data_IF_397845235975
#
_entry.id   IF_397845235975
#
_cell.length_a   1.000
_cell.length_b   1.000
_cell.length_c   1.000
_cell.angle_alpha   90.00
_cell.angle_beta   90.00
_cell.angle_gamma   90.00
#
_symmetry.space_group_name_H-M   'P 1'
#
loop_
_entity.id
_entity.type
_entity.pdbx_description
1 polymer ?
#
# COMPACT_ATOMS: atom_id res chain seq x y z
N UNK A 1 19.38 17.26 -8.52
CA UNK A 1 18.28 17.82 -7.90
C UNK A 1 18.34 19.09 -9.10
N UNK A 2 16.56 19.07 -9.17
CA UNK A 2 15.57 20.23 -9.53
C UNK A 2 14.95 20.83 -8.81
N UNK A 3 15.27 22.32 -9.52
CA UNK A 3 14.35 23.47 -9.18
C UNK A 3 13.03 23.26 -8.82
N UNK A 4 12.31 23.73 -7.52
CA UNK A 4 10.78 23.93 -7.32
C UNK A 4 10.15 24.69 -8.35
N UNK A 5 9.45 24.61 -9.04
CA UNK A 5 8.28 25.47 -9.59
C UNK A 5 7.98 26.52 -8.89
N UNK A 6 8.32 27.84 -9.15
CA UNK A 6 7.89 29.13 -8.13
C UNK A 6 6.24 28.94 -8.23
N UNK A 7 5.36 28.64 -9.00
CA UNK A 7 4.09 28.94 -9.00
C UNK A 7 3.56 28.16 -8.07
N UNK A 8 3.68 26.89 -7.34
CA UNK A 8 3.69 26.44 -6.84
C UNK A 8 4.50 26.49 -5.43
N UNK A 9 5.62 26.88 -4.99
CA UNK A 9 6.93 26.52 -3.87
C UNK A 9 7.56 28.16 -4.25
N UNK A 10 6.49 29.34 -3.59
CA UNK A 10 7.56 30.56 -4.07
C UNK A 10 8.37 31.00 -3.14
N UNK A 11 8.69 30.28 -1.91
CA UNK A 11 9.98 30.27 -1.58
C UNK A 11 11.11 29.31 -2.11
N UNK A 12 10.87 29.37 -3.20
CA UNK A 12 11.74 28.49 -3.65
C UNK A 12 12.37 26.82 -3.15
N UNK A 13 13.68 25.72 -3.26
CA UNK A 13 13.68 24.89 -3.08
C UNK A 13 14.28 23.68 -3.91
N UNK A 14 14.69 22.75 -3.84
CA UNK A 14 15.59 21.66 -4.93
C UNK A 14 14.71 20.35 -4.64
N UNK A 15 14.29 20.08 -5.21
CA UNK A 15 13.71 18.27 -5.05
C UNK A 15 14.78 17.03 -5.52
N UNK A 16 14.23 16.42 -4.73
CA UNK A 16 15.42 14.77 -4.98
C UNK A 16 14.79 14.18 -6.20
N UNK A 17 14.68 14.27 -7.09
CA UNK A 17 14.75 13.27 -8.37
C UNK A 17 15.79 12.05 -8.72
N UNK A 18 15.53 11.07 -8.65
CA UNK A 18 16.03 10.03 -8.69
C UNK A 18 15.39 9.04 -9.61
N UNK A 19 15.44 8.03 -10.39
CA UNK A 19 14.39 7.03 -10.66
C UNK A 19 14.89 5.56 -9.72
N UNK A 20 14.32 4.97 -9.43
CA UNK A 20 14.48 3.69 -8.66
C UNK A 20 14.48 2.52 -9.57
N UNK A 21 15.53 1.61 -9.27
CA UNK A 21 15.98 0.74 -10.04
C UNK A 21 14.99 -0.77 -10.64
N UNK A 22 14.94 -1.01 -11.55
CA UNK A 22 13.45 -2.64 -12.08
C UNK A 22 14.28 -3.84 -11.44
N UNK A 23 12.80 -4.53 -10.90
CA UNK A 23 13.78 -6.00 -10.19
C UNK A 23 13.71 -5.87 -8.69
N UNK A 24 13.35 -4.83 -7.75
CA UNK A 24 13.13 -4.17 -6.85
C UNK A 24 11.95 -5.04 -6.05
N UNK A 25 12.05 -5.80 -5.23
CA UNK A 25 10.77 -6.20 -4.45
C UNK A 25 10.36 -4.83 -3.18
N UNK A 26 9.04 -4.59 -3.70
CA UNK A 26 8.65 -3.55 -2.41
C UNK A 26 7.71 -3.86 -2.16
N UNK A 27 6.15 -3.78 -0.74
CA UNK A 27 5.52 -3.83 -0.03
C UNK A 27 4.87 -2.34 -0.46
N UNK A 28 3.81 -1.73 -1.16
CA UNK A 28 3.23 -0.78 -0.73
C UNK A 28 2.27 -0.98 0.37
N UNK A 29 2.27 -0.02 1.39
CA UNK A 29 1.10 0.41 2.38
C UNK A 29 0.27 1.02 2.84
N UNK A 30 -1.10 1.23 3.08
CA UNK A 30 -1.50 2.84 3.58
C UNK A 30 -2.61 2.07 4.31
N UNK A 31 -2.56 3.04 5.37
CA UNK A 31 -3.20 3.32 6.39
C UNK A 31 -4.65 4.23 6.66
N UNK A 32 -6.08 3.93 6.18
CA UNK A 32 -6.51 4.85 6.02
C UNK A 32 -7.97 4.83 7.40
N UNK A 33 -8.65 6.07 7.49
CA UNK A 33 -9.58 6.05 8.79
C UNK A 33 -11.31 5.87 8.09
N UNK A 34 -11.70 5.15 8.77
CA UNK A 34 -13.18 4.76 7.80
C UNK A 34 -14.34 5.36 9.08
N UNK A 35 -15.00 6.59 8.62
CA UNK A 35 -15.79 6.92 9.74
C UNK A 35 -16.89 5.41 9.97
N UNK A 36 -17.14 5.36 11.22
CA UNK A 36 -18.26 4.13 11.59
C UNK A 36 -17.15 2.81 11.30
N UNK A 37 -16.20 2.39 11.33
CA UNK A 37 -15.12 1.24 11.05
C UNK A 37 -13.93 1.70 12.47
N UNK A 38 -13.44 2.72 11.43
CA UNK A 38 -12.23 2.73 12.95
C UNK A 38 -10.98 2.71 11.55
N UNK A 39 -9.66 2.86 11.86
CA UNK A 39 -8.28 2.19 11.14
C UNK A 39 -8.34 1.22 10.33
N UNK A 40 -8.19 1.23 9.08
CA UNK A 40 -7.88 0.05 7.96
C UNK A 40 -6.76 -0.03 7.09
N UNK A 41 -5.83 -1.39 7.11
CA UNK A 41 -4.77 -1.41 6.19
C UNK A 41 -5.09 -1.93 5.06
N UNK A 42 -4.65 -1.32 4.33
CA UNK A 42 -4.38 -1.74 2.74
C UNK A 42 -2.32 -1.87 2.69
N UNK A 43 -2.43 -3.28 1.79
CA UNK A 43 -1.09 -3.78 1.66
C UNK A 43 -1.21 -4.26 0.37
N UNK A 44 0.05 -4.03 -0.42
CA UNK A 44 0.00 -4.36 -1.82
C UNK A 44 1.74 -4.34 -2.14
N UNK A 45 2.12 -6.18 -2.44
CA UNK A 45 3.23 -6.63 -3.12
C UNK A 45 3.42 -6.78 -4.20
N UNK A 46 4.40 -6.39 -4.89
CA UNK A 46 5.06 -6.04 -6.68
C UNK A 46 6.35 -6.08 -6.23
N UNK A 47 6.82 -5.55 -7.30
CA UNK A 47 8.23 -5.15 -7.79
C UNK A 47 8.46 -4.06 -8.85
N UNK A 48 9.28 -3.47 -8.44
CA UNK A 48 9.67 -2.27 -9.42
C UNK A 48 9.98 -2.42 -10.64
N UNK A 49 9.15 -1.83 -11.71
CA UNK A 49 10.03 -2.09 -13.21
C UNK A 49 10.59 -1.00 -13.77
N UNK A 50 11.39 -1.41 -14.83
CA UNK A 50 12.20 -0.54 -15.61
C UNK A 50 11.35 -0.99 -17.06
N UNK A 51 11.06 0.74 -17.21
CA UNK A 51 10.61 0.97 -18.51
C UNK A 51 11.67 0.96 -19.64
N UNK A 52 11.99 0.79 -20.59
CA UNK A 52 12.65 0.93 -21.71
C UNK A 52 12.44 2.44 -22.18
N UNK A 53 13.76 2.86 -22.15
CA UNK A 53 14.17 4.44 -21.93
C UNK A 53 12.66 5.09 -23.63
N UNK A 54 12.85 4.50 -24.37
CA UNK A 54 11.60 5.05 -25.06
C UNK A 54 10.54 5.64 -24.48
N UNK A 55 10.07 4.71 -23.74
CA UNK A 55 8.43 4.60 -22.50
C UNK A 55 9.19 5.53 -21.81
N UNK A 56 10.04 5.49 -21.26
CA UNK A 56 10.17 6.10 -19.58
C UNK A 56 9.78 7.45 -20.06
N UNK A 57 10.01 8.32 -21.06
CA UNK A 57 9.68 9.74 -21.15
C UNK A 57 8.69 10.09 -21.61
N UNK A 58 7.33 9.44 -22.49
CA UNK A 58 6.09 9.86 -22.48
C UNK A 58 5.53 9.54 -21.14
N UNK A 59 5.72 8.39 -20.56
CA UNK A 59 5.29 8.74 -18.74
C UNK A 59 5.48 9.69 -18.11
N UNK A 60 6.22 10.31 -18.31
CA UNK A 60 6.96 11.77 -17.38
C UNK A 60 6.04 13.00 -18.23
N UNK A 61 4.78 13.45 -17.34
CA UNK A 61 4.17 14.48 -17.80
C UNK A 61 4.86 15.51 -17.39
N UNK A 62 4.81 16.79 -18.33
CA UNK A 62 5.90 17.66 -17.75
C UNK A 62 6.41 18.55 -16.37
N UNK A 63 4.75 18.62 -15.97
CA UNK A 63 4.92 18.60 -14.88
C UNK A 63 5.28 18.20 -13.44
N UNK A 64 5.48 16.53 -13.81
CA UNK A 64 6.01 15.93 -13.23
C UNK A 64 7.69 15.40 -13.00
N UNK A 65 8.29 16.02 -13.86
CA UNK A 65 9.55 15.50 -14.06
C UNK A 65 10.62 16.03 -12.78
N UNK A 66 9.92 16.61 -11.91
CA UNK A 66 10.32 17.08 -10.65
C UNK A 66 10.45 16.17 -9.56
N UNK A 67 9.58 15.33 -9.61
CA UNK A 67 9.66 14.49 -8.55
C UNK A 67 10.04 13.15 -8.94
N UNK A 68 10.48 12.41 -7.47
CA UNK A 68 10.83 10.93 -7.39
C UNK A 68 9.50 10.21 -8.10
N UNK A 69 10.04 8.63 -9.25
CA UNK A 69 9.11 8.37 -9.99
C UNK A 69 9.62 7.07 -9.79
N UNK A 70 8.67 5.64 -8.69
CA UNK A 70 8.72 4.61 -8.52
C UNK A 70 7.36 3.74 -9.42
N UNK A 71 7.58 2.96 -10.07
CA UNK A 71 6.53 1.76 -10.99
C UNK A 71 6.48 0.71 -10.22
N UNK A 72 5.47 0.17 -9.63
CA UNK A 72 5.45 -0.46 -9.05
C UNK A 72 4.07 -1.60 -10.10
N UNK A 73 4.40 -2.79 -10.03
CA UNK A 73 3.71 -3.87 -10.40
C UNK A 73 3.34 -4.74 -9.14
N UNK A 74 2.03 -4.55 -8.72
CA UNK A 74 1.65 -5.42 -7.50
C UNK A 74 1.74 -6.93 -8.76
N UNK A 75 1.95 -8.14 -7.47
CA UNK A 75 1.95 -9.57 -7.99
C UNK A 75 0.85 -9.70 -8.28
N UNK A 76 0.52 -10.13 -9.55
CA UNK A 76 -0.99 -10.95 -9.97
C UNK A 76 -1.49 -11.74 -9.20
N UNK A 77 -2.50 -11.55 -8.35
CA UNK A 77 -3.11 -12.66 -7.94
C UNK A 77 -4.49 -12.67 -8.63
N UNK A 78 -4.64 -13.76 -8.89
CA UNK A 78 -5.08 -14.67 -10.28
C UNK A 78 -7.25 -13.64 -10.61
N UNK A 79 -7.69 -12.68 -9.37
CA UNK A 79 -8.80 -12.47 -9.42
C UNK A 79 -8.94 -11.08 -8.59
N UNK A 80 -7.99 -10.90 -7.59
CA UNK A 80 -8.10 -9.66 -6.78
C UNK A 80 -8.34 -8.55 -7.06
N UNK A 81 -9.25 -7.34 -5.94
CA UNK A 81 -9.12 -5.92 -6.17
C UNK A 81 -7.90 -5.48 -5.69
N UNK A 82 -6.86 -5.85 -5.66
CA UNK A 82 -5.39 -5.32 -5.30
C UNK A 82 -5.21 -5.12 -6.26
N UNK A 83 -5.14 -5.17 -7.95
CA UNK A 83 -4.58 -4.57 -8.87
C UNK A 83 -5.28 -3.67 -9.44
N UNK A 84 -6.72 -3.63 -9.37
CA UNK A 84 -7.42 -2.66 -9.75
C UNK A 84 -7.22 -0.81 -8.64
N UNK A 85 -7.15 -1.17 -7.59
CA UNK A 85 -6.72 -0.31 -6.79
C UNK A 85 -5.56 0.33 -6.72
N UNK A 86 -4.68 -0.06 -7.04
CA UNK A 86 -2.95 0.33 -7.59
C UNK A 86 -3.09 1.03 -8.70
N UNK A 87 -3.88 0.54 -9.50
CA UNK A 87 -4.20 1.19 -10.67
C UNK A 87 -5.04 2.39 -10.61
N UNK A 88 -5.54 2.61 -9.80
CA UNK A 88 -6.49 3.72 -9.22
C UNK A 88 -7.86 3.88 -10.04
N UNK A 89 -8.22 2.59 -10.27
CA UNK A 89 -9.87 1.85 -11.05
C UNK A 89 -10.62 1.20 -10.02
N UNK A 90 -10.32 0.91 -8.73
CA UNK A 90 -10.93 0.30 -7.56
C UNK A 90 -11.52 1.04 -6.97
N UNK A 91 -12.57 0.12 -6.20
CA UNK A 91 -13.95 0.99 -5.69
C UNK A 91 -13.56 0.86 -4.34
N UNK A 92 -12.16 1.11 -3.83
CA UNK A 92 -12.00 1.29 -2.41
C UNK A 92 -11.37 2.89 -1.87
N UNK A 93 -11.79 3.23 -2.76
CA UNK A 93 -11.01 5.31 -2.84
C UNK A 93 -9.75 5.45 -3.59
N UNK A 94 -9.66 6.77 -3.61
CA UNK A 94 -7.87 6.88 -4.45
C UNK A 94 -7.47 7.19 -3.51
N UNK A 95 -6.35 6.45 -2.78
CA UNK A 95 -5.54 7.36 -2.16
C UNK A 95 -4.37 8.06 -2.41
N UNK A 96 -4.32 9.46 -2.68
CA UNK A 96 -3.36 10.00 -2.83
C UNK A 96 -1.66 9.97 -2.65
N UNK A 97 -2.04 8.92 -2.18
CA UNK A 97 0.26 8.68 -1.10
C UNK A 97 -0.25 7.28 -0.44
N UNK A 98 0.81 6.90 -0.74
CA UNK A 98 1.27 5.24 -0.34
C UNK A 98 2.82 5.31 0.46
N UNK A 99 2.74 3.99 1.05
CA UNK A 99 4.58 3.86 1.95
C UNK A 99 4.93 2.63 0.53
N UNK A 100 6.45 2.89 0.55
CA UNK A 100 6.59 1.84 -0.45
C UNK A 100 7.88 1.37 0.68
N UNK A 101 7.59 0.07 1.66
CA UNK A 101 8.79 -0.80 1.87
C UNK A 101 9.31 -1.49 1.22
N UNK A 102 11.06 -1.52 1.17
CA UNK A 102 11.83 -2.53 0.73
C UNK A 102 11.51 -4.04 1.62
N UNK A 103 11.25 -5.11 0.35
CA UNK A 103 10.88 -6.63 0.18
C UNK A 103 9.62 -6.72 -0.06
N UNK A 104 9.33 -7.74 0.05
CA UNK A 104 7.73 -8.92 0.68
C UNK A 104 7.32 -8.57 2.41
N UNK A 105 7.32 -8.01 2.83
CA UNK A 105 6.87 -7.41 4.08
C UNK A 105 5.26 -7.81 4.54
N UNK A 106 4.40 -8.29 3.71
CA UNK A 106 3.07 -8.39 3.90
C UNK A 106 2.77 -8.91 4.96
N UNK A 107 3.53 -10.06 5.20
CA UNK A 107 2.95 -11.39 6.18
C UNK A 107 3.35 -10.18 7.44
N UNK A 108 4.32 -9.47 8.04
CA UNK A 108 4.69 -8.68 8.56
C UNK A 108 3.87 -7.77 9.44
N UNK A 109 3.18 -6.64 7.84
CA UNK A 109 2.23 -6.13 8.58
C UNK A 109 1.03 -6.54 8.99
N UNK A 110 0.58 -7.65 8.39
CA UNK A 110 -0.63 -8.33 8.68
C UNK A 110 -0.93 -8.82 9.82
N UNK A 111 0.96 -9.71 10.34
CA UNK A 111 0.92 -9.71 12.12
C UNK A 111 0.90 -8.39 12.61
N UNK A 112 1.27 -7.56 12.90
CA UNK A 112 1.76 -6.48 13.13
C UNK A 112 -0.38 -5.39 13.51
N UNK A 113 -0.94 -5.88 12.37
CA UNK A 113 -1.92 -5.12 12.03
C UNK A 113 -3.21 -6.08 13.28
N UNK A 114 -3.13 -7.12 13.04
CA UNK A 114 -3.56 -8.09 14.10
C UNK A 114 -3.30 -7.79 15.48
N UNK A 115 -1.94 -7.68 16.16
CA UNK A 115 -1.90 -6.79 17.37
C UNK A 115 -1.92 -5.24 17.85
N UNK A 116 -2.58 -4.74 16.15
CA UNK A 116 -2.98 -3.57 16.84
C UNK A 116 -4.53 -3.25 16.65
N UNK A 117 -4.66 -4.42 16.14
CA UNK A 117 -6.27 -5.04 16.20
C UNK A 117 -7.08 -4.21 14.63
N UNK A 118 -5.81 -3.29 13.69
CA UNK A 118 -6.56 -2.71 12.69
C UNK A 118 -7.06 -3.89 11.89
N UNK A 119 -8.00 -4.05 11.12
CA UNK A 119 -8.50 -4.45 10.11
C UNK A 119 -8.00 -4.49 8.79
N UNK A 120 -7.57 -6.00 8.06
CA UNK A 120 -6.69 -5.71 6.76
C UNK A 120 -7.90 -5.80 5.57
N UNK A 121 -8.28 -4.32 4.84
CA UNK A 121 -9.12 -4.74 4.16
C UNK A 121 -8.71 -4.85 2.75
N UNK A 122 -7.52 -4.74 2.40
CA UNK A 122 -7.12 -5.60 1.33
C UNK A 122 -5.54 -5.56 1.42
N UNK A 123 -5.29 -7.17 0.50
CA UNK A 123 -4.12 -7.44 0.76
C UNK A 123 -3.75 -8.43 -0.51
N UNK A 124 -2.37 -8.97 -0.82
CA UNK A 124 -2.45 -10.10 -2.37
C UNK A 124 -1.22 -10.58 -1.55
N UNK A 125 -0.92 -10.89 0.19
CA UNK A 125 0.00 -11.87 0.56
C UNK A 125 -0.44 -13.11 0.32
N UNK A 126 0.02 -14.26 0.22
CA UNK A 126 -0.81 -15.65 0.08
C UNK A 126 -0.88 -16.05 1.96
N UNK A 127 -2.13 -16.97 1.53
CA UNK A 127 -2.86 -17.35 2.70
C UNK A 127 -1.98 -17.64 3.62
N UNK A 128 -1.32 -18.94 3.34
CA UNK A 128 -0.29 -19.62 4.51
C UNK A 128 0.33 -18.56 4.77
N UNK A 129 0.90 -17.80 4.75
CA UNK A 129 1.69 -16.57 5.11
C UNK A 129 1.01 -15.85 6.48
N UNK A 130 -0.29 -15.63 6.39
CA UNK A 130 -1.08 -14.89 7.48
C UNK A 130 -0.89 -15.33 9.01
N UNK A 131 -0.22 -14.97 9.71
CA UNK A 131 0.07 -15.08 11.19
C UNK A 131 -0.74 -14.19 11.88
N UNK A 132 -1.31 -14.92 12.46
CA UNK A 132 -2.50 -14.06 13.77
C UNK A 132 -2.94 -14.58 15.10
N UNK A 133 -2.92 -13.81 16.05
CA UNK A 133 -3.16 -14.10 17.33
C UNK A 133 -4.87 -15.78 17.13
N UNK A 134 -4.13 -17.02 17.84
CA UNK A 134 -5.12 -18.07 17.80
C UNK A 134 -6.43 -17.50 17.75
N UNK A 135 -6.78 -16.74 18.93
CA UNK A 135 -8.31 -16.03 18.81
C UNK A 135 -8.91 -16.00 17.27
N UNK A 136 -8.28 -15.67 16.69
CA UNK A 136 -9.11 -15.08 15.60
C UNK A 136 -9.15 -16.31 14.53
N UNK A 137 -8.71 -17.29 14.72
CA UNK A 137 -9.52 -18.54 13.91
C UNK A 137 -10.97 -19.05 14.95
N UNK A 138 -11.00 -18.89 15.75
CA UNK A 138 -12.41 -19.21 16.20
C UNK A 138 -13.22 -17.97 15.89
N UNK A 139 -13.23 -16.56 15.45
CA UNK A 139 -13.72 -15.66 14.83
C UNK A 139 -13.99 -15.71 13.65
N UNK A 140 -13.83 -17.24 12.92
CA UNK A 140 -14.53 -17.98 11.47
C UNK A 140 -12.94 -18.16 10.77
N UNK A 141 -13.85 -19.24 9.43
CA UNK A 141 -12.61 -19.36 8.46
C UNK A 141 -12.36 -18.70 7.45
N UNK A 142 -13.57 -18.12 7.19
CA UNK A 142 -13.05 -16.43 6.43
C UNK A 142 -11.98 -15.40 7.11
N UNK A 143 -10.75 -15.35 5.86
CA UNK A 143 -9.63 -14.81 6.38
C UNK A 143 -10.24 -13.04 6.81
N UNK A 144 -10.63 -12.83 5.98
CA UNK A 144 -11.06 -11.22 6.30
C UNK A 144 -12.11 -10.99 6.89
N UNK A 145 -13.07 -12.06 6.83
CA UNK A 145 -14.37 -12.14 8.11
C UNK A 145 -14.00 -12.27 8.85
N UNK A 146 -13.01 -13.19 9.48
CA UNK A 146 -12.52 -13.41 10.95
C UNK A 146 -11.16 -12.10 11.38
N UNK A 147 -10.97 -10.99 10.75
CA UNK A 147 -10.61 -10.19 11.13
C UNK A 147 -10.71 -9.42 11.32
N UNK A 148 -11.87 -8.81 10.64
CA UNK A 148 -13.21 -7.72 10.87
C UNK A 148 -13.99 -8.03 12.67
N UNK A 149 -14.59 -9.30 12.74
CA UNK A 149 -15.53 -9.77 13.57
C UNK A 149 -14.36 -10.10 14.87
N UNK A 150 -12.98 -10.08 14.85
CA UNK A 150 -11.77 -10.20 15.88
C UNK A 150 -11.52 -8.61 16.20
N UNK A 151 -11.18 -8.11 15.20
CA UNK A 151 -10.76 -6.40 14.99
C UNK A 151 -12.21 -5.69 16.20
N UNK A 152 -13.49 -6.16 15.37
CA UNK A 152 -14.47 -4.90 16.19
C UNK A 152 -14.69 -5.73 17.58
N UNK A 153 -14.25 -7.25 18.01
CA UNK A 153 -14.61 -7.71 19.53
C UNK A 153 -13.80 -6.87 20.38
N UNK A 154 -12.21 -7.44 19.91
CA UNK A 154 -11.06 -6.91 21.14
C UNK A 154 -11.20 -5.36 21.03
N UNK A 155 -11.27 -4.34 19.91
CA UNK A 155 -11.48 -3.03 20.17
C UNK A 155 -9.63 -2.76 20.05
N UNK A 156 -9.80 -0.99 20.41
CA UNK A 156 -8.28 -0.52 20.19
C UNK A 156 -7.62 -1.48 21.55
N UNK A 157 -6.40 -1.14 21.46
CA UNK A 157 -5.47 -2.14 22.40
C UNK A 157 -4.88 -0.68 23.72
N UNK A 158 -5.19 0.07 23.88
CA UNK A 158 -4.81 1.44 24.89
C UNK A 158 -6.26 1.57 25.52
N UNK A 159 -7.10 2.22 24.65
CA UNK A 159 -8.51 2.82 25.16
C UNK A 159 -9.81 2.69 24.20
N UNK A 160 -11.04 2.94 24.45
CA UNK A 160 -12.02 2.74 23.44
C UNK A 160 -12.49 3.81 23.83
#
# INVERSE_FOLDING_TARGET
>A
MVPAIHEYFRGGGFSSRFLTEGGVPFTMTRVNIIKGLGPVLQIAEGWSVALPKANARPARRPHQLHLAHHLVCPTPDRQGPVQRCVLGDGQLGRPTHGVLTIGHVGADFITLAAMLRIPVCMHNVEEAKIYRPSAWAAHGMDIEGQDYRACQNYGPLYKR
#
